data_IF_538425939499
#
_entry.id   IF_538425939499
#
_cell.length_a   1.000
_cell.length_b   1.000
_cell.length_c   1.000
_cell.angle_alpha   90.00
_cell.angle_beta   90.00
_cell.angle_gamma   90.00
#
_symmetry.space_group_name_H-M   'P 1'
#
loop_
_entity.id
_entity.type
_entity.pdbx_description
1 polymer ?
#
# COMPACT_ATOMS: atom_id res chain seq x y z
N UNK A 1 1.66 -70.62 23.01
CA UNK A 1 0.53 -69.89 22.70
C UNK A 1 0.89 -68.68 23.92
N UNK A 2 1.44 -68.78 24.66
CA UNK A 2 1.63 -67.16 25.55
C UNK A 2 2.58 -66.21 24.84
N UNK A 3 3.53 -66.18 24.48
CA UNK A 3 4.09 -65.03 23.81
C UNK A 3 3.85 -64.36 22.98
N UNK A 4 3.34 -64.70 21.84
CA UNK A 4 2.85 -63.90 20.48
C UNK A 4 1.64 -63.02 20.95
N UNK A 5 0.65 -63.12 22.02
CA UNK A 5 0.03 -62.26 22.65
C UNK A 5 0.48 -61.04 23.19
N UNK A 6 1.87 -60.85 24.01
CA UNK A 6 2.28 -59.99 24.94
C UNK A 6 2.69 -59.43 24.09
N UNK A 7 3.78 -59.63 22.43
CA UNK A 7 4.18 -58.92 21.30
C UNK A 7 3.18 -58.36 20.68
N UNK A 8 2.05 -58.62 20.41
CA UNK A 8 0.96 -57.72 19.65
C UNK A 8 0.48 -56.85 20.46
N UNK A 9 0.68 -56.86 22.44
CA UNK A 9 -0.21 -56.22 22.91
C UNK A 9 0.81 -54.78 22.92
N UNK A 10 2.06 -55.12 22.79
CA UNK A 10 2.91 -53.95 23.15
C UNK A 10 3.16 -53.16 21.26
N UNK A 11 2.91 -54.08 20.84
CA UNK A 11 2.85 -52.86 19.25
C UNK A 11 1.59 -52.48 19.32
N UNK A 12 0.82 -52.29 19.63
CA UNK A 12 -0.46 -51.76 19.21
C UNK A 12 -0.35 -50.15 20.37
N UNK A 13 0.04 -51.30 21.98
CA UNK A 13 0.06 -49.31 22.49
C UNK A 13 1.18 -48.26 22.46
N UNK A 14 2.36 -49.30 21.75
CA UNK A 14 3.13 -48.36 20.76
C UNK A 14 2.64 -47.30 19.47
N UNK A 15 1.93 -48.09 18.94
CA UNK A 15 1.19 -47.83 17.80
C UNK A 15 0.08 -46.18 18.21
N UNK A 16 -0.99 -46.64 19.52
CA UNK A 16 -1.56 -46.13 20.24
C UNK A 16 -0.72 -44.42 20.59
N UNK A 17 0.33 -44.98 21.22
CA UNK A 17 0.84 -43.72 21.83
C UNK A 17 2.06 -43.17 20.32
N UNK A 18 2.40 -43.65 19.52
CA UNK A 18 3.00 -42.69 18.13
C UNK A 18 1.69 -42.09 17.72
N UNK A 19 0.16 -42.81 17.38
CA UNK A 19 -1.08 -41.42 16.76
C UNK A 19 -1.00 -40.66 17.70
N UNK A 20 -0.94 -40.91 19.23
CA UNK A 20 -1.14 -39.49 20.57
C UNK A 20 -0.27 -38.33 20.01
N UNK A 21 0.74 -39.10 20.00
CA UNK A 21 2.19 -37.84 19.31
C UNK A 21 1.89 -37.14 18.16
N UNK A 22 0.85 -37.89 17.62
CA UNK A 22 0.66 -36.86 15.96
C UNK A 22 -1.05 -36.31 16.37
N UNK A 23 -0.85 -36.62 17.56
CA UNK A 23 -2.71 -35.43 17.92
C UNK A 23 -2.26 -34.25 18.52
N UNK A 24 -0.57 -33.80 18.65
CA UNK A 24 -0.37 -32.05 19.29
C UNK A 24 -0.54 -31.27 17.39
N UNK A 25 -1.76 -30.18 18.31
CA UNK A 25 -1.56 -28.93 17.07
C UNK A 25 -0.17 -29.46 16.74
N UNK A 26 -0.37 -28.72 15.29
CA UNK A 26 1.00 -28.10 14.62
C UNK A 26 1.54 -26.75 15.95
N UNK A 27 2.50 -26.68 16.04
CA UNK A 27 2.90 -25.18 17.11
C UNK A 27 2.09 -24.26 15.86
N UNK A 28 1.24 -23.44 16.28
CA UNK A 28 0.92 -22.52 15.58
C UNK A 28 1.51 -21.33 15.02
N UNK A 29 2.16 -21.67 13.79
CA UNK A 29 2.97 -20.80 13.10
C UNK A 29 2.68 -19.22 14.37
N UNK A 30 4.07 -19.08 14.95
CA UNK A 30 4.39 -17.57 15.55
C UNK A 30 4.65 -16.69 15.00
N UNK A 31 3.08 -16.09 14.49
CA UNK A 31 2.78 -14.53 14.05
C UNK A 31 3.25 -13.80 14.94
N UNK A 32 4.54 -13.85 15.64
CA UNK A 32 4.82 -12.71 16.67
C UNK A 32 6.25 -11.65 16.42
N UNK A 33 6.11 -11.04 17.20
CA UNK A 33 7.99 -10.39 16.89
C UNK A 33 8.80 -11.13 17.24
N UNK A 34 10.09 -11.55 16.02
CA UNK A 34 10.91 -12.35 16.00
C UNK A 34 12.38 -11.43 17.00
N UNK A 35 12.11 -10.32 16.50
CA UNK A 35 12.98 -9.22 17.44
C UNK A 35 12.23 -8.02 18.32
N UNK A 36 12.18 -8.50 19.85
CA UNK A 36 11.33 -8.00 20.72
C UNK A 36 12.52 -7.96 22.08
N UNK A 37 12.24 -6.75 22.75
CA UNK A 37 12.59 -6.26 24.13
C UNK A 37 11.99 -5.93 24.79
N UNK A 38 11.33 -6.33 25.75
CA UNK A 38 10.30 -5.89 26.87
C UNK A 38 11.58 -5.91 28.14
N UNK A 39 11.15 -4.47 28.53
CA UNK A 39 11.36 -3.75 30.11
C UNK A 39 10.26 -3.81 30.83
N UNK A 40 10.01 -4.15 32.01
CA UNK A 40 8.98 -3.84 33.47
C UNK A 40 9.62 -2.79 34.72
N UNK A 41 8.38 -1.80 34.74
CA UNK A 41 8.87 -0.68 35.45
C UNK A 41 7.51 -0.56 36.46
N UNK A 42 7.88 -0.19 37.59
CA UNK A 42 6.34 -0.01 38.72
C UNK A 42 6.31 1.65 38.46
N UNK A 43 4.96 2.03 38.65
CA UNK A 43 4.91 3.56 38.75
C UNK A 43 5.27 4.05 39.94
N UNK A 44 5.28 5.46 40.17
CA UNK A 44 5.18 6.09 41.53
C UNK A 44 4.39 5.71 41.99
N UNK A 45 2.77 5.87 41.67
CA UNK A 45 1.86 5.20 42.14
C UNK A 45 1.72 4.64 43.43
N UNK A 46 2.62 3.20 42.12
CA UNK A 46 1.80 1.83 42.81
C UNK A 46 3.47 1.93 43.82
N UNK A 47 4.79 2.29 43.69
CA UNK A 47 5.93 2.21 44.56
C UNK A 47 5.43 2.86 45.83
N UNK A 48 4.91 3.72 45.88
CA UNK A 48 3.93 4.67 47.09
C UNK A 48 3.71 3.62 47.72
N UNK A 49 2.61 3.14 47.35
CA UNK A 49 1.62 2.52 47.51
C UNK A 49 2.18 0.69 48.10
N UNK A 50 3.20 0.18 47.43
CA UNK A 50 4.22 -0.81 48.32
C UNK A 50 5.26 -0.44 49.26
N UNK A 51 5.44 0.70 49.43
CA UNK A 51 6.00 1.11 50.52
C UNK A 51 5.51 1.23 51.50
N UNK A 52 4.03 1.48 51.62
CA UNK A 52 3.56 1.66 53.25
C UNK A 52 3.23 0.38 53.49
N UNK A 53 3.98 0.10 55.26
CA UNK A 53 3.79 -0.85 55.72
C UNK A 53 2.41 -1.44 56.75
N UNK A 54 1.75 -0.57 56.43
CA UNK A 54 0.21 -1.34 56.80
C UNK A 54 -0.51 -1.67 56.05
N UNK A 55 -0.07 -2.23 54.75
CA UNK A 55 -0.72 -3.08 53.72
C UNK A 55 -0.97 -4.52 54.37
N UNK A 56 -2.10 -5.08 54.78
CA UNK A 56 -2.01 -6.25 54.96
C UNK A 56 -2.34 -6.87 53.73
N UNK A 57 -2.33 -6.71 52.34
CA UNK A 57 -2.11 -6.84 51.51
C UNK A 57 -0.90 -7.51 50.83
N UNK A 58 -0.71 -8.44 50.72
CA UNK A 58 0.84 -9.04 49.84
C UNK A 58 1.40 -7.99 49.04
N UNK A 59 2.96 -7.75 49.23
CA UNK A 59 3.67 -7.20 48.04
C UNK A 59 3.54 -7.11 46.61
N UNK A 60 2.67 -6.77 45.43
CA UNK A 60 2.12 -6.94 44.40
C UNK A 60 3.09 -7.10 43.51
N UNK A 61 3.54 -8.64 43.22
CA UNK A 61 5.04 -9.43 42.54
C UNK A 61 4.08 -8.63 40.98
N UNK A 62 4.67 -7.92 40.46
CA UNK A 62 3.68 -7.62 38.78
C UNK A 62 4.08 -8.70 37.63
N UNK A 63 5.98 -8.45 38.33
CA UNK A 63 6.55 -9.47 37.21
C UNK A 63 6.27 -10.87 37.28
N UNK A 64 5.86 -11.40 38.67
CA UNK A 64 5.37 -12.97 38.32
C UNK A 64 4.24 -12.99 37.73
N UNK A 65 2.89 -11.40 38.14
CA UNK A 65 1.67 -11.94 37.54
C UNK A 65 1.86 -11.80 36.12
N UNK A 66 2.62 -11.13 35.69
CA UNK A 66 3.21 -10.53 33.76
C UNK A 66 3.89 -11.98 33.39
N UNK A 67 4.20 -13.22 34.20
CA UNK A 67 5.04 -13.78 33.91
C UNK A 67 4.27 -15.15 33.55
N UNK A 68 3.00 -15.17 34.53
CA UNK A 68 1.82 -15.92 34.49
C UNK A 68 0.49 -16.02 33.36
N UNK A 69 0.68 -14.36 33.03
CA UNK A 69 -0.32 -14.09 31.67
C UNK A 69 0.58 -14.55 30.60
N UNK A 70 1.73 -13.89 30.32
CA UNK A 70 2.72 -14.60 29.19
C UNK A 70 2.35 -16.03 29.05
N UNK A 71 2.53 -17.13 29.80
CA UNK A 71 2.30 -18.65 30.13
C UNK A 71 1.15 -18.83 29.37
N UNK A 72 0.07 -18.46 30.06
CA UNK A 72 -1.67 -18.64 29.53
C UNK A 72 -1.86 -18.13 28.37
N UNK A 73 -1.01 -17.15 27.62
CA UNK A 73 -1.14 -16.36 26.48
C UNK A 73 -0.04 -16.68 25.53
N UNK A 74 0.27 -17.84 24.93
CA UNK A 74 1.49 -17.64 23.81
C UNK A 74 1.41 -16.62 22.56
N UNK A 75 0.43 -16.07 22.51
CA UNK A 75 0.08 -14.93 21.25
C UNK A 75 0.02 -14.02 21.64
N UNK A 76 0.67 -13.89 22.83
CA UNK A 76 0.49 -12.26 23.39
C UNK A 76 1.45 -11.38 22.75
N UNK A 77 2.57 -11.27 22.19
CA UNK A 77 3.14 -10.74 21.36
C UNK A 77 2.79 -10.81 19.64
N UNK A 78 1.44 -11.12 19.38
CA UNK A 78 1.26 -11.50 18.25
C UNK A 78 0.37 -10.01 17.39
N UNK A 79 0.28 -9.87 16.41
CA UNK A 79 -0.13 -9.22 15.54
C UNK A 79 -1.52 -9.97 14.68
N UNK A 80 -1.77 -11.32 15.27
CA UNK A 80 -2.80 -12.01 15.46
C UNK A 80 -3.03 -12.56 13.93
N UNK A 81 -4.42 -12.31 13.34
CA UNK A 81 -4.64 -12.85 11.64
C UNK A 81 -4.10 -12.10 10.88
N UNK A 82 -3.66 -10.89 11.07
CA UNK A 82 -3.17 -9.35 10.17
C UNK A 82 -1.92 -10.22 8.86
N UNK A 83 -1.53 -11.28 9.44
CA UNK A 83 -0.71 -11.89 8.75
C UNK A 83 -0.65 -12.96 7.53
N UNK A 84 -0.72 -13.03 5.99
CA UNK A 84 -0.86 -13.83 5.47
C UNK A 84 0.22 -15.26 5.85
N UNK A 85 -0.17 -16.77 5.95
CA UNK A 85 0.93 -17.90 6.02
C UNK A 85 2.09 -17.64 5.75
N UNK A 86 2.45 -16.91 4.99
CA UNK A 86 3.64 -17.07 4.46
C UNK A 86 4.84 -16.01 4.53
N UNK A 87 4.52 -14.88 5.55
CA UNK A 87 5.12 -14.01 5.94
C UNK A 87 5.77 -13.68 7.33
N UNK A 88 6.72 -13.70 7.57
CA UNK A 88 7.37 -13.80 9.14
C UNK A 88 7.42 -11.81 9.83
N UNK A 89 6.75 -11.69 11.07
CA UNK A 89 7.24 -10.16 11.11
C UNK A 89 8.73 -9.94 11.32
N UNK A 90 8.84 -9.09 11.26
CA UNK A 90 10.70 -8.45 11.04
C UNK A 90 10.73 -7.08 12.02
N UNK A 91 9.48 -6.37 12.10
CA UNK A 91 9.22 -5.07 12.79
C UNK A 91 9.86 -5.72 14.29
N UNK A 92 10.54 -4.83 14.97
CA UNK A 92 11.46 -4.88 15.89
C UNK A 92 10.12 -4.09 17.19
N UNK A 93 9.44 -4.54 18.13
CA UNK A 93 9.26 -4.38 18.98
C UNK A 93 9.95 -4.32 20.71
N UNK A 94 10.01 -2.59 20.84
CA UNK A 94 10.68 -2.20 22.61
C UNK A 94 9.40 -1.80 23.15
N UNK A 95 8.81 -2.98 24.12
CA UNK A 95 8.04 -2.19 24.97
C UNK A 95 8.61 -2.14 26.15
N UNK A 96 8.27 -1.10 26.76
CA UNK A 96 7.97 -0.85 28.41
C UNK A 96 6.72 -0.87 28.95
N UNK A 97 6.76 -2.01 29.76
CA UNK A 97 5.42 -2.56 30.66
C UNK A 97 5.82 -1.58 31.90
N UNK A 98 4.79 -0.84 32.16
CA UNK A 98 4.91 0.27 33.33
C UNK A 98 3.05 -0.79 34.07
N UNK A 99 3.61 -1.19 35.13
CA UNK A 99 2.90 -1.95 36.27
C UNK A 99 2.05 -0.58 37.12
N UNK A 100 0.66 -0.46 36.77
CA UNK A 100 0.09 0.83 37.74
C UNK A 100 -0.63 0.58 38.81
N UNK A 101 -1.19 1.22 39.72
CA UNK A 101 -1.95 1.20 40.45
C UNK A 101 -3.41 1.16 39.98
N UNK A 102 -4.08 0.50 39.54
CA UNK A 102 -5.25 0.64 38.57
C UNK A 102 -6.75 1.00 39.32
N UNK A 103 -6.10 1.32 40.76
CA UNK A 103 -7.30 2.12 41.74
C UNK A 103 -6.97 3.81 41.52
N UNK A 104 -6.21 3.90 41.28
CA UNK A 104 -5.41 5.38 40.84
C UNK A 104 -5.04 6.04 39.33
N UNK A 105 -4.71 5.17 38.27
CA UNK A 105 -4.15 5.23 37.07
C UNK A 105 -5.34 4.37 36.10
N UNK A 106 -5.07 4.51 35.09
CA UNK A 106 -6.03 3.95 34.10
C UNK A 106 -4.93 3.39 32.86
N UNK A 107 -5.22 2.35 32.80
CA UNK A 107 -4.06 1.45 31.57
C UNK A 107 -4.35 2.78 30.53
N UNK A 108 -3.30 2.33 30.14
CA UNK A 108 -2.34 3.49 29.30
C UNK A 108 -1.80 2.51 27.36
N UNK A 109 -2.03 3.10 26.37
CA UNK A 109 -1.10 2.70 25.40
C UNK A 109 -0.08 3.85 25.28
N UNK A 110 0.98 3.95 25.09
CA UNK A 110 1.65 5.32 24.21
C UNK A 110 3.02 5.34 23.38
N UNK A 111 3.11 6.03 22.43
CA UNK A 111 4.33 5.74 21.53
C UNK A 111 5.42 6.61 22.24
N UNK A 112 6.48 5.96 22.42
CA UNK A 112 7.49 6.50 23.56
C UNK A 112 8.36 7.99 22.82
N UNK A 113 7.92 9.53 23.25
CA UNK A 113 8.08 10.12 23.00
C UNK A 113 9.85 10.60 22.80
N UNK A 114 10.41 11.36 21.16
CA UNK A 114 11.58 11.22 21.70
C UNK A 114 12.34 9.95 20.77
N UNK A 115 12.08 8.74 20.69
CA UNK A 115 11.94 8.22 19.82
C UNK A 115 11.78 7.72 18.80
N UNK A 116 12.60 7.22 17.79
CA UNK A 116 12.47 6.75 16.35
C UNK A 116 11.62 5.68 16.58
N UNK A 117 10.11 5.60 16.62
CA UNK A 117 9.23 4.91 16.10
C UNK A 117 8.65 4.90 14.55
N UNK A 118 9.02 3.49 14.09
CA UNK A 118 8.38 3.64 12.44
C UNK A 118 8.14 2.11 12.02
N UNK A 119 7.58 1.71 10.74
CA UNK A 119 7.15 0.41 10.65
C UNK A 119 8.28 -0.93 10.88
N UNK A 120 9.74 0.15 10.83
CA UNK A 120 10.40 -1.28 11.28
C UNK A 120 10.99 -1.50 12.85
N UNK A 121 10.55 -0.47 13.59
CA UNK A 121 10.90 -0.22 15.31
C UNK A 121 9.84 0.45 15.40
N UNK A 122 9.39 -0.29 16.42
CA UNK A 122 7.67 0.21 17.36
C UNK A 122 8.54 0.87 19.33
N UNK A 123 8.55 1.42 19.77
CA UNK A 123 9.08 1.75 20.64
C UNK A 123 7.24 2.12 21.65
N UNK A 124 6.85 1.07 22.73
CA UNK A 124 5.80 1.50 23.07
C UNK A 124 6.07 1.51 24.77
N UNK A 125 5.32 2.24 25.48
CA UNK A 125 4.61 2.52 27.09
C UNK A 125 4.20 2.02 26.71
N UNK A 126 3.22 0.88 27.79
CA UNK A 126 2.09 0.18 28.30
C UNK A 126 1.73 0.12 29.72
N UNK A 127 0.95 1.02 30.03
CA UNK A 127 0.31 0.83 31.31
C UNK A 127 -0.51 -0.33 31.44
N UNK A 128 -0.15 -1.50 32.92
CA UNK A 128 -1.52 -2.46 32.93
C UNK A 128 -1.56 -2.76 34.34
N UNK A 129 -2.59 -2.56 34.68
CA UNK A 129 -3.01 -3.12 36.05
C UNK A 129 -3.17 -4.25 36.42
N UNK A 130 -2.40 -4.93 37.62
CA UNK A 130 -2.29 -6.54 37.77
C UNK A 130 -3.10 -6.34 39.14
N UNK A 131 -3.51 -5.51 39.89
CA UNK A 131 -3.65 -5.11 40.76
C UNK A 131 -5.59 -5.25 41.87
N UNK A 132 -6.50 -5.00 40.43
CA UNK A 132 -7.79 -4.81 41.14
C UNK A 132 -8.68 -6.43 40.40
N UNK A 133 -7.52 -7.49 40.32
CA UNK A 133 -8.55 -8.57 39.51
C UNK A 133 -8.47 -8.88 37.72
N UNK A 134 -8.02 -7.46 37.65
CA UNK A 134 -7.67 -7.25 36.46
C UNK A 134 -6.80 -8.24 35.50
N UNK A 135 -6.35 -8.91 35.70
CA UNK A 135 -5.23 -9.59 34.97
C UNK A 135 -6.05 -10.93 34.33
N UNK A 136 -7.40 -11.06 34.06
CA UNK A 136 -7.97 -11.31 32.41
C UNK A 136 -7.73 -10.80 31.82
N UNK A 137 -7.72 -9.40 31.74
CA UNK A 137 -7.89 -7.94 31.02
C UNK A 137 -6.51 -7.66 30.37
N UNK A 138 -5.23 -7.81 30.86
CA UNK A 138 -4.39 -7.14 30.96
C UNK A 138 -3.64 -7.82 29.15
N UNK A 139 -4.24 -9.29 28.65
CA UNK A 139 -3.66 -9.34 27.69
C UNK A 139 -4.68 -8.72 26.14
N UNK A 140 -5.51 -8.45 26.56
CA UNK A 140 -6.60 -7.51 25.46
C UNK A 140 -6.24 -6.31 25.77
N UNK A 141 -5.65 -5.86 26.53
CA UNK A 141 -5.08 -3.84 26.62
C UNK A 141 -3.46 -4.19 25.71
N UNK A 142 -2.85 -5.19 25.73
CA UNK A 142 -1.45 -5.22 25.16
C UNK A 142 -1.85 -5.79 24.11
N UNK A 143 -3.32 -6.21 23.40
CA UNK A 143 -3.28 -6.71 22.03
C UNK A 143 -4.52 -5.22 21.17
N UNK A 144 -4.71 -4.32 21.98
CA UNK A 144 -5.06 -3.44 21.47
C UNK A 144 -4.29 -2.36 21.37
N UNK A 145 -3.26 -2.32 22.25
CA UNK A 145 -1.95 -1.25 22.08
C UNK A 145 -1.65 -2.24 21.00
N UNK A 146 -1.05 -2.85 20.69
CA UNK A 146 -0.42 -3.42 19.51
C UNK A 146 -0.99 -3.31 18.26
N UNK A 147 -2.42 -3.24 18.27
CA UNK A 147 -3.41 -2.99 16.92
C UNK A 147 -3.25 -1.79 16.75
N UNK A 148 -3.37 -0.85 17.51
CA UNK A 148 -3.60 0.72 18.09
C UNK A 148 -1.99 0.87 16.97
N UNK A 149 -1.29 0.44 17.80
CA UNK A 149 0.45 1.12 17.18
C UNK A 149 0.49 0.56 15.43
N UNK A 150 0.04 -0.62 15.80
CA UNK A 150 0.02 -1.10 13.99
C UNK A 150 -0.66 0.28 12.94
N UNK A 151 -1.41 0.24 13.45
CA UNK A 151 -2.73 1.29 12.59
C UNK A 151 -2.19 2.37 12.52
N UNK A 152 -1.24 3.17 13.43
CA UNK A 152 -0.59 4.54 13.64
C UNK A 152 0.47 4.55 12.67
N UNK A 153 1.59 2.78 13.12
CA UNK A 153 2.73 3.35 12.37
C UNK A 153 3.28 2.78 11.25
N UNK A 154 2.74 1.44 10.90
CA UNK A 154 2.62 0.24 9.84
C UNK A 154 3.54 -0.69 10.80
N UNK A 155 3.70 -1.90 9.77
CA UNK A 155 5.02 -2.62 10.06
C UNK A 155 5.77 -3.34 8.92
N UNK A 156 6.67 -4.09 9.04
CA UNK A 156 7.49 -4.44 8.24
C UNK A 156 7.60 -6.42 8.24
N UNK A 157 7.00 -6.74 7.15
CA UNK A 157 6.68 -8.18 6.86
C UNK A 157 8.29 -8.57 5.70
N UNK A 158 8.54 -9.71 6.32
CA UNK A 158 9.55 -10.73 5.42
C UNK A 158 8.94 -11.63 4.50
N UNK A 159 8.71 -11.20 3.24
CA UNK A 159 8.00 -12.61 2.37
C UNK A 159 9.17 -13.22 1.36
N UNK A 160 9.74 -14.14 1.86
CA UNK A 160 10.77 -14.68 0.68
C UNK A 160 12.01 -13.70 1.39
N UNK A 161 12.87 -13.44 0.28
CA UNK A 161 13.92 -12.73 0.63
C UNK A 161 13.74 -11.43 0.68
N UNK A 162 12.55 -10.53 0.53
CA UNK A 162 12.23 -9.29 0.18
C UNK A 162 11.84 -8.58 1.90
N UNK A 163 11.99 -7.48 2.57
CA UNK A 163 11.45 -6.82 3.70
C UNK A 163 10.61 -6.57 2.50
N UNK A 164 9.06 -5.97 3.17
CA UNK A 164 7.76 -5.45 2.56
C UNK A 164 7.18 -4.64 3.85
N UNK A 165 7.44 -3.52 3.52
CA UNK A 165 6.87 -1.91 4.71
C UNK A 165 5.33 -1.71 4.65
N UNK A 166 4.72 -2.70 4.92
CA UNK A 166 3.01 -2.17 5.26
C UNK A 166 2.81 -1.00 6.16
N UNK A 167 2.26 0.13 4.95
CA UNK A 167 2.19 1.57 5.89
C UNK A 167 0.80 1.54 6.87
N UNK A 168 1.21 2.15 7.86
CA UNK A 168 0.15 2.83 8.64
C UNK A 168 -1.50 2.80 8.02
N UNK A 169 -2.46 2.18 8.60
CA UNK A 169 -3.76 2.07 7.98
C UNK A 169 -4.71 3.40 7.43
N UNK A 170 -4.43 4.56 7.86
CA UNK A 170 -4.55 5.88 6.90
C UNK A 170 -4.22 5.44 5.61
N UNK A 171 -3.18 5.00 5.39
CA UNK A 171 -2.14 5.09 4.12
C UNK A 171 -3.50 4.14 3.38
N UNK A 172 -2.83 3.20 3.58
CA UNK A 172 -4.27 1.75 3.02
C UNK A 172 -5.55 2.21 2.82
N UNK A 173 -6.24 2.98 3.62
CA UNK A 173 -7.64 3.22 3.36
C UNK A 173 -7.57 4.51 2.46
N UNK A 174 -6.85 5.53 2.18
CA UNK A 174 -6.64 6.23 0.98
C UNK A 174 -6.02 5.49 -0.47
N UNK A 175 -5.03 4.43 0.00
CA UNK A 175 -5.10 3.88 -1.71
C UNK A 175 -6.51 3.21 -2.05
N UNK A 176 -7.27 2.63 -1.44
CA UNK A 176 -8.58 2.00 -1.79
C UNK A 176 -9.47 2.94 -2.07
N UNK A 177 -9.36 4.09 -1.27
CA UNK A 177 -10.46 5.15 -1.97
C UNK A 177 -10.16 5.90 -3.12
N UNK A 178 -8.52 5.86 -3.45
CA UNK A 178 -8.30 6.55 -4.47
C UNK A 178 -8.05 5.25 -5.80
N UNK A 179 -8.89 3.96 -5.26
CA UNK A 179 -9.15 2.87 -6.16
C UNK A 179 -7.50 2.73 -7.23
N UNK A 180 -6.84 2.73 -6.12
CA UNK A 180 -5.14 1.88 -7.01
C UNK A 180 -5.37 0.77 -6.69
N UNK A 181 -4.82 0.21 -7.86
CA UNK A 181 -4.83 -0.99 -8.35
C UNK A 181 -3.71 -2.68 -7.51
N UNK A 182 -4.84 -3.48 -6.90
CA UNK A 182 -4.15 -4.35 -5.67
C UNK A 182 -2.92 -4.62 -6.10
N UNK A 183 -3.12 -4.90 -7.63
CA UNK A 183 -2.16 -6.04 -8.47
C UNK A 183 -0.79 -5.34 -8.30
N UNK A 184 -0.78 -3.77 -7.83
CA UNK A 184 0.46 -3.19 -8.10
C UNK A 184 1.26 -3.41 -6.73
N UNK A 185 2.50 -3.35 -6.57
CA UNK A 185 3.42 -3.69 -5.14
C UNK A 185 3.14 -2.44 -4.16
N UNK A 186 3.30 -2.95 -3.17
CA UNK A 186 2.86 -1.51 -1.98
C UNK A 186 3.15 -0.55 -1.76
N UNK A 187 5.08 -0.45 -2.39
CA UNK A 187 5.89 0.45 -2.56
C UNK A 187 5.59 1.50 -3.58
N UNK A 188 5.30 0.91 -5.02
CA UNK A 188 4.61 1.63 -5.93
C UNK A 188 3.58 2.35 -6.06
N UNK A 189 2.30 1.47 -4.90
CA UNK A 189 1.12 1.89 -4.97
C UNK A 189 1.54 3.09 -3.96
N UNK A 190 2.05 3.11 -2.96
CA UNK A 190 2.99 4.57 -2.23
C UNK A 190 3.28 5.89 -3.10
N UNK A 191 3.78 5.91 -4.36
CA UNK A 191 4.25 6.21 -4.89
C UNK A 191 3.37 6.86 -6.04
N UNK A 192 2.51 6.12 -6.23
CA UNK A 192 1.16 6.35 -7.12
C UNK A 192 0.15 7.32 -6.40
N UNK A 193 -0.04 6.85 -5.09
CA UNK A 193 -0.61 7.62 -4.19
C UNK A 193 -0.14 9.10 -4.09
N UNK A 194 1.55 9.03 -3.69
CA UNK A 194 1.62 10.75 -3.75
C UNK A 194 1.35 11.43 -5.00
N UNK A 195 1.40 10.71 -6.50
CA UNK A 195 1.08 11.57 -7.90
C UNK A 195 -0.31 11.52 -7.69
N UNK A 196 -1.25 10.49 -7.35
CA UNK A 196 -2.49 11.04 -7.50
C UNK A 196 -2.92 12.35 -6.76
N UNK A 197 -2.00 12.54 -5.17
CA UNK A 197 -2.49 13.20 -4.56
C UNK A 197 -2.03 14.77 -5.28
N UNK A 198 -1.17 14.77 -5.77
CA UNK A 198 -0.50 15.73 -6.31
C UNK A 198 -1.33 16.17 -7.45
N UNK A 199 -1.54 15.66 -8.40
CA UNK A 199 -2.75 15.54 -9.39
C UNK A 199 -4.06 16.05 -9.11
N UNK A 200 -4.74 15.49 -8.02
CA UNK A 200 -5.82 16.17 -7.48
C UNK A 200 -5.78 17.61 -6.39
N UNK A 201 -4.53 18.08 -6.18
CA UNK A 201 -4.57 19.20 -5.60
C UNK A 201 -4.49 20.25 -6.79
N UNK A 202 -3.21 19.79 -7.35
CA UNK A 202 -2.84 21.38 -8.60
C UNK A 202 -3.96 20.87 -10.14
N UNK A 203 -4.28 19.63 -10.19
CA UNK A 203 -4.73 19.32 -11.87
C UNK A 203 -3.62 19.68 -12.75
N UNK A 204 -2.26 18.95 -12.71
CA UNK A 204 -1.33 19.51 -13.48
C UNK A 204 -0.29 18.00 -13.55
N UNK A 205 0.24 17.95 -14.60
CA UNK A 205 1.37 16.64 -14.59
C UNK A 205 2.35 16.66 -13.43
N UNK A 206 2.12 15.43 -12.34
CA UNK A 206 2.93 15.34 -11.50
C UNK A 206 4.46 15.77 -11.38
N UNK A 207 4.85 16.89 -10.08
CA UNK A 207 6.08 17.17 -10.54
C UNK A 207 7.05 16.08 -9.69
N UNK A 208 6.65 14.87 -9.14
CA UNK A 208 7.54 13.93 -9.33
C UNK A 208 7.99 12.81 -10.43
N UNK A 209 9.02 13.47 -10.89
CA UNK A 209 9.92 12.76 -12.26
C UNK A 209 9.80 11.18 -11.45
N UNK A 210 9.80 10.36 -10.75
CA UNK A 210 9.84 8.87 -10.15
C UNK A 210 8.47 8.53 -10.62
N UNK A 211 7.29 9.36 -10.73
CA UNK A 211 6.13 9.06 -11.51
C UNK A 211 6.27 8.33 -12.44
N UNK A 212 6.84 8.86 -13.24
CA UNK A 212 7.11 8.62 -15.12
C UNK A 212 8.22 7.55 -15.01
N UNK A 213 9.03 7.46 -14.60
CA UNK A 213 10.35 6.15 -14.47
C UNK A 213 9.53 5.12 -13.51
N UNK A 214 8.85 4.81 -12.87
CA UNK A 214 8.15 3.43 -12.75
C UNK A 214 7.26 2.83 -13.39
N UNK A 215 6.99 3.56 -14.31
CA UNK A 215 5.57 3.27 -15.18
C UNK A 215 5.59 2.11 -15.88
N UNK A 216 7.33 1.40 -16.41
CA UNK A 216 7.39 -0.06 -16.93
C UNK A 216 7.23 -0.62 -15.97
N UNK A 217 7.38 -0.52 -14.60
CA UNK A 217 7.43 -1.29 -13.67
C UNK A 217 5.97 -1.93 -13.19
N UNK A 218 5.23 -0.38 -13.33
CA UNK A 218 4.14 -0.32 -13.16
C UNK A 218 2.84 -1.38 -14.39
N UNK A 219 3.22 -0.82 -15.46
CA UNK A 219 3.08 -1.44 -16.84
C UNK A 219 3.00 -2.78 -16.85
N UNK A 220 3.85 -3.55 -15.87
CA UNK A 220 4.48 -4.85 -16.35
C UNK A 220 3.54 -5.58 -15.40
N UNK A 221 2.61 -5.10 -14.14
CA UNK A 221 2.12 -5.80 -13.07
C UNK A 221 0.86 -5.62 -13.46
N UNK A 222 0.16 -4.69 -14.51
CA UNK A 222 -1.15 -4.03 -14.94
C UNK A 222 -1.50 -4.43 -16.14
N UNK A 223 -0.48 -5.19 -17.08
CA UNK A 223 -0.79 -5.11 -18.56
C UNK A 223 -2.04 -6.15 -18.81
N UNK A 224 -2.16 -6.62 -17.84
CA UNK A 224 -3.31 -7.94 -17.91
C UNK A 224 -4.43 -7.44 -17.52
N UNK A 225 -4.70 -6.33 -16.31
CA UNK A 225 -5.56 -5.43 -16.39
C UNK A 225 -6.90 -5.42 -17.99
N UNK A 226 -7.89 -5.46 -17.87
CA UNK A 226 -9.00 -5.12 -18.84
C UNK A 226 -9.28 -3.69 -18.82
N UNK A 227 -9.52 -3.05 -19.63
CA UNK A 227 -9.72 -1.69 -19.87
C UNK A 227 -11.04 -1.62 -19.88
N UNK A 228 -11.75 -1.19 -18.88
CA UNK A 228 -13.46 -0.49 -18.83
C UNK A 228 -13.76 0.84 -20.35
N UNK A 229 -13.95 0.48 -21.45
CA UNK A 229 -13.92 1.24 -22.83
C UNK A 229 -15.23 2.34 -22.19
N UNK A 230 -16.47 2.23 -21.70
CA UNK A 230 -17.48 2.63 -21.34
C UNK A 230 -16.59 3.92 -19.91
N UNK A 231 -16.17 3.62 -19.19
CA UNK A 231 -15.80 3.94 -18.38
C UNK A 231 -14.73 4.81 -18.93
N UNK A 232 -13.62 4.57 -19.58
CA UNK A 232 -12.40 5.45 -20.44
C UNK A 232 -13.15 6.75 -21.19
N UNK A 233 -14.55 6.19 -21.78
CA UNK A 233 -15.06 6.98 -22.75
C UNK A 233 -15.84 8.14 -21.78
N UNK A 234 -16.74 7.53 -20.76
CA UNK A 234 -17.49 8.73 -19.94
C UNK A 234 -16.34 9.74 -19.21
N UNK A 235 -14.65 9.26 -18.38
CA UNK A 235 -14.23 10.06 -18.18
C UNK A 235 -13.49 10.84 -19.23
N UNK A 236 -12.79 10.32 -19.79
CA UNK A 236 -12.08 11.10 -20.94
C UNK A 236 -12.54 11.95 -22.32
N UNK A 237 -13.76 11.92 -22.07
CA UNK A 237 -14.62 12.45 -23.32
C UNK A 237 -15.09 13.90 -22.65
N UNK A 238 -14.64 14.67 -23.58
CA UNK A 238 -14.97 16.53 -22.75
C UNK A 238 -16.63 16.93 -22.89
N UNK A 239 -17.65 15.67 -23.70
CA UNK A 239 -18.70 16.10 -23.66
C UNK A 239 -19.65 15.45 -22.41
N UNK A 240 -18.63 14.47 -21.92
CA UNK A 240 -19.62 13.41 -20.70
C UNK A 240 -18.76 13.81 -19.14
N UNK A 241 -17.79 14.00 -19.51
CA UNK A 241 -17.01 14.75 -17.79
C UNK A 241 -17.40 15.97 -17.37
N UNK A 242 -18.35 16.30 -18.00
CA UNK A 242 -19.17 18.20 -17.57
C UNK A 242 -17.89 18.75 -17.87
N UNK A 243 -17.55 18.94 -19.21
CA UNK A 243 -15.93 19.69 -20.43
C UNK A 243 -14.84 19.66 -19.07
N UNK A 244 -14.60 19.12 -18.25
CA UNK A 244 -13.13 18.53 -17.67
C UNK A 244 -12.67 18.63 -18.39
N UNK A 245 -11.07 19.38 -18.44
CA UNK A 245 -9.83 19.15 -18.91
C UNK A 245 -9.23 17.94 -18.96
N UNK A 246 -8.63 17.06 -19.38
CA UNK A 246 -7.78 15.80 -19.37
C UNK A 246 -6.29 16.54 -20.18
N UNK A 247 -5.46 15.86 -19.54
CA UNK A 247 -3.94 16.13 -19.71
C UNK A 247 -3.43 15.61 -19.95
N UNK A 248 -2.50 14.74 -21.17
CA UNK A 248 -1.77 14.10 -21.31
C UNK A 248 -0.47 14.40 -20.94
N UNK A 249 0.19 13.91 -20.03
CA UNK A 249 1.57 13.87 -19.64
C UNK A 249 2.49 12.97 -20.10
N UNK A 250 3.47 13.59 -20.85
CA UNK A 250 5.07 12.27 -21.05
C UNK A 250 6.18 12.97 -20.57
N UNK A 251 6.82 11.89 -20.28
CA UNK A 251 8.31 12.63 -19.82
C UNK A 251 9.43 11.94 -20.82
N UNK A 252 10.22 12.50 -21.25
CA UNK A 252 11.35 11.75 -22.23
C UNK A 252 12.47 11.99 -21.25
N UNK A 253 13.00 10.67 -21.08
CA UNK A 253 14.81 10.61 -20.18
C UNK A 253 15.71 10.84 -20.76
N UNK A 254 15.58 10.78 -22.50
CA UNK A 254 16.66 11.09 -23.25
C UNK A 254 17.10 12.83 -22.89
N UNK A 255 15.98 13.48 -22.84
CA UNK A 255 15.62 15.09 -23.09
C UNK A 255 15.51 15.50 -21.32
N UNK A 256 15.28 14.74 -20.80
CA UNK A 256 15.04 15.16 -19.09
C UNK A 256 14.06 16.26 -19.28
N UNK A 257 12.96 15.66 -20.18
CA UNK A 257 11.95 17.13 -20.77
C UNK A 257 10.71 16.26 -20.51
N UNK A 258 9.24 16.99 -19.65
CA UNK A 258 8.10 16.62 -19.68
C UNK A 258 7.59 17.70 -20.90
N UNK A 259 6.39 16.97 -21.47
CA UNK A 259 5.75 17.23 -22.10
C UNK A 259 4.35 17.20 -22.01
N UNK A 260 3.68 18.10 -21.85
CA UNK A 260 2.25 18.62 -21.22
C UNK A 260 1.43 19.15 -22.56
N UNK A 261 0.12 18.53 -22.85
CA UNK A 261 -1.02 19.08 -23.72
C UNK A 261 -2.07 18.31 -23.15
N UNK A 262 -3.09 19.08 -23.62
CA UNK A 262 -4.52 18.89 -23.38
C UNK A 262 -5.11 18.05 -24.20
N UNK A 263 -5.76 16.91 -23.89
CA UNK A 263 -6.20 15.79 -24.19
C UNK A 263 -7.82 15.55 -24.91
N UNK A 264 -8.08 14.92 -25.57
CA UNK A 264 -9.77 14.39 -24.98
C UNK A 264 -9.89 13.08 -26.16
N UNK A 265 -10.60 12.00 -25.66
CA UNK A 265 -10.30 10.95 -25.82
C UNK A 265 -12.48 10.74 -26.07
N UNK A 266 -12.62 10.69 -27.32
CA UNK A 266 -14.15 10.73 -27.28
C UNK A 266 -14.53 9.19 -28.47
N UNK A 267 -15.01 8.37 -27.42
CA UNK A 267 -15.59 7.07 -28.30
C UNK A 267 -17.28 7.29 -29.10
N UNK A 268 -17.40 7.05 -29.60
CA UNK A 268 -18.69 6.09 -30.43
C UNK A 268 -18.50 4.55 -29.96
N UNK A 269 -19.05 4.20 -28.80
CA UNK A 269 -18.62 2.83 -28.70
C UNK A 269 -19.62 2.07 -29.50
N UNK A 270 -20.94 2.71 -30.30
CA UNK A 270 -22.16 1.85 -31.20
C UNK A 270 -21.16 1.61 -32.04
N UNK A 271 -20.39 2.25 -32.61
CA UNK A 271 -19.27 2.51 -34.14
C UNK A 271 -18.24 1.86 -33.84
N UNK A 272 -17.58 1.40 -32.56
CA UNK A 272 -16.30 1.31 -32.62
C UNK A 272 -15.19 1.95 -32.53
N UNK A 273 -15.30 3.53 -32.85
CA UNK A 273 -14.52 4.35 -33.09
C UNK A 273 -14.49 5.05 -32.12
N UNK A 274 -12.72 5.59 -31.64
CA UNK A 274 -12.47 6.93 -30.90
C UNK A 274 -11.73 7.52 -31.38
N UNK A 275 -11.99 9.36 -31.27
CA UNK A 275 -10.91 10.39 -31.83
C UNK A 275 -11.00 10.48 -30.51
N UNK A 276 -8.88 10.32 -30.80
CA UNK A 276 -7.95 11.24 -29.46
C UNK A 276 -7.97 12.92 -30.15
N UNK A 277 -7.93 13.53 -29.60
CA UNK A 277 -7.47 14.96 -30.05
C UNK A 277 -6.61 15.41 -29.03
N UNK A 278 -5.34 15.90 -29.63
CA UNK A 278 -4.30 16.60 -28.81
C UNK A 278 -4.04 17.89 -29.14
N UNK A 279 -4.00 18.85 -27.97
CA UNK A 279 -4.08 20.34 -28.62
C UNK A 279 -2.65 20.73 -29.86
N UNK A 280 -1.31 20.06 -29.45
CA UNK A 280 -0.24 20.30 -30.14
C UNK A 280 0.11 19.03 -31.31
N UNK A 281 -0.44 17.95 -31.36
CA UNK A 281 -0.19 16.90 -32.20
C UNK A 281 -1.39 16.48 -32.99
N UNK A 282 -2.54 17.62 -33.00
CA UNK A 282 -3.96 17.31 -33.84
C UNK A 282 -4.76 15.81 -33.59
N UNK A 283 -5.76 15.37 -34.18
CA UNK A 283 -6.64 14.88 -34.59
C UNK A 283 -6.23 13.44 -34.66
N UNK A 284 -6.24 12.05 -34.24
CA UNK A 284 -6.07 10.45 -34.21
C UNK A 284 -6.97 9.26 -34.00
N UNK A 285 -7.45 9.10 -34.87
CA UNK A 285 -8.66 8.07 -35.43
C UNK A 285 -8.45 6.52 -34.43
N UNK A 286 -8.80 5.68 -33.65
CA UNK A 286 -8.76 4.64 -33.45
C UNK A 286 -9.81 3.67 -33.21
N UNK A 287 -9.97 2.66 -33.65
CA UNK A 287 -11.20 1.57 -33.13
C UNK A 287 -10.98 0.92 -32.03
N UNK A 288 -11.91 -0.09 -31.63
CA UNK A 288 -12.08 -0.22 -30.21
C UNK A 288 -11.96 -2.34 -30.61
N UNK A 289 -10.85 -2.40 -30.55
CA UNK A 289 -10.67 -4.13 -30.41
C UNK A 289 -10.71 -4.74 -29.04
N UNK A 290 -11.91 -4.99 -29.02
CA UNK A 290 -12.31 -6.10 -27.33
C UNK A 290 -11.46 -6.77 -27.24
N UNK A 291 -11.50 -8.11 -28.60
CA UNK A 291 -10.83 -8.97 -27.88
C UNK A 291 -9.48 -9.21 -27.51
N UNK A 292 -8.71 -7.73 -28.26
CA UNK A 292 -7.19 -7.94 -27.63
C UNK A 292 -7.19 -6.85 -27.11
N UNK A 293 -7.82 -6.03 -26.35
CA UNK A 293 -7.91 -4.95 -25.57
C UNK A 293 -7.31 -4.17 -25.77
N UNK A 294 -7.69 -3.38 -26.80
CA UNK A 294 -6.73 -1.95 -26.83
C UNK A 294 -7.58 -1.63 -28.38
N UNK A 295 -6.83 -0.19 -28.32
CA UNK A 295 -7.25 0.58 -29.37
C UNK A 295 -6.26 0.94 -30.66
N UNK A 296 -6.87 -0.31 -31.89
CA UNK A 296 -6.05 0.00 -33.04
C UNK A 296 -6.14 0.97 -33.88
N UNK A 297 -5.28 1.69 -34.06
CA UNK A 297 -5.19 2.85 -35.13
C UNK A 297 -5.29 2.74 -36.49
N UNK A 298 -6.57 3.40 -37.29
CA UNK A 298 -7.59 3.30 -38.07
C UNK A 298 -6.45 3.85 -39.51
N UNK A 299 -5.85 4.86 -39.55
CA UNK A 299 -5.16 4.87 -40.59
C UNK A 299 -3.39 4.65 -40.65
N UNK A 300 -3.76 2.93 -40.52
CA UNK A 300 -1.90 2.74 -41.25
C UNK A 300 -1.51 2.96 -42.46
N UNK A 301 -0.80 4.62 -42.31
CA UNK A 301 0.07 4.94 -43.26
C UNK A 301 1.49 4.65 -42.93
N UNK A 302 2.23 3.38 -43.14
CA UNK A 302 3.81 3.82 -43.08
C UNK A 302 4.60 5.29 -43.54
N UNK A 303 4.87 5.89 -42.44
CA UNK A 303 5.73 7.35 -42.93
C UNK A 303 7.46 6.46 -42.72
N UNK A 304 7.87 6.46 -44.25
CA UNK A 304 9.62 6.58 -44.17
C UNK A 304 9.62 7.93 -44.34
N UNK A 305 11.00 8.18 -44.00
CA UNK A 305 12.01 9.30 -44.37
C UNK A 305 11.94 10.84 -44.24
N UNK A 306 12.31 10.51 -42.79
CA UNK A 306 14.27 12.07 -42.85
C UNK A 306 14.73 12.16 -41.80
N UNK A 307 16.37 12.36 -42.27
CA UNK A 307 17.15 12.54 -41.11
C UNK A 307 17.14 13.42 -40.65
N UNK A 308 17.35 13.45 -39.28
CA UNK A 308 17.58 14.34 -37.78
C UNK A 308 16.41 13.88 -36.38
N UNK A 309 16.98 14.25 -35.44
CA UNK A 309 16.31 13.36 -34.26
C UNK A 309 15.05 14.45 -34.07
N UNK A 310 13.83 13.46 -34.51
CA UNK A 310 12.70 13.99 -34.45
C UNK A 310 11.96 13.41 -33.27
N UNK A 311 10.77 13.84 -32.63
CA UNK A 311 9.89 13.57 -31.75
C UNK A 311 9.33 12.18 -32.12
N UNK A 312 8.98 11.38 -31.02
CA UNK A 312 8.33 9.77 -30.82
C UNK A 312 7.29 9.81 -31.99
N UNK A 313 6.25 11.08 -32.13
CA UNK A 313 5.18 11.22 -33.01
C UNK A 313 5.22 11.21 -34.14
N UNK A 314 7.06 11.77 -34.89
CA UNK A 314 7.48 11.99 -36.14
C UNK A 314 7.97 11.31 -36.95
N UNK A 315 8.09 10.06 -36.90
CA UNK A 315 8.99 9.34 -37.59
C UNK A 315 9.18 7.95 -36.75
N UNK A 316 8.16 6.81 -36.62
CA UNK A 316 8.02 5.72 -36.17
C UNK A 316 6.73 4.74 -36.88
N UNK A 317 6.72 3.39 -36.76
CA UNK A 317 5.37 2.43 -36.81
C UNK A 317 4.44 3.17 -35.83
N UNK A 318 3.17 3.63 -36.50
CA UNK A 318 1.93 3.58 -35.89
C UNK A 318 1.72 2.88 -34.69
N UNK A 319 1.46 2.68 -33.77
CA UNK A 319 1.29 2.30 -32.47
C UNK A 319 -0.04 1.84 -32.12
N UNK A 320 -0.26 0.54 -31.79
CA UNK A 320 -1.79 0.67 -31.32
C UNK A 320 -1.88 1.46 -29.48
N UNK A 321 -2.94 1.39 -28.47
CA UNK A 321 -2.50 2.56 -27.56
C UNK A 321 -4.11 1.79 -26.57
N UNK A 322 -3.42 1.41 -25.23
CA UNK A 322 -4.05 1.16 -24.37
C UNK A 322 -3.72 2.06 -23.13
N UNK A 323 -4.99 1.90 -22.63
CA UNK A 323 -5.72 2.79 -21.42
C UNK A 323 -5.64 2.24 -20.54
N UNK A 324 -5.00 2.17 -19.11
CA UNK A 324 -4.89 1.26 -17.98
C UNK A 324 -4.98 2.31 -16.77
N UNK A 325 -6.31 1.95 -16.02
CA UNK A 325 -6.63 2.98 -15.03
C UNK A 325 -5.71 2.44 -14.25
N UNK A 326 -4.92 3.76 -13.00
CA UNK A 326 -4.05 3.67 -11.98
C UNK A 326 -4.45 4.13 -11.11
N UNK A 327 -5.36 5.24 -11.00
CA UNK A 327 -5.99 5.75 -9.95
C UNK A 327 -7.44 6.02 -10.13
N UNK A 328 -8.57 6.85 -9.54
CA UNK A 328 -9.48 7.26 -10.08
C UNK A 328 -9.31 9.09 -10.88
N UNK A 329 -7.61 9.78 -10.61
CA UNK A 329 -7.64 10.61 -11.45
C UNK A 329 -6.20 10.30 -12.39
N UNK A 330 -5.72 9.04 -12.52
CA UNK A 330 -5.04 9.00 -13.71
C UNK A 330 -4.36 7.37 -14.27
N UNK A 331 -4.45 7.32 -15.59
CA UNK A 331 -4.80 6.56 -16.47
C UNK A 331 -2.80 6.22 -16.63
N UNK A 332 -2.79 5.22 -17.45
CA UNK A 332 -1.60 4.54 -17.85
C UNK A 332 -1.88 5.01 -19.08
N UNK A 333 -1.13 5.37 -20.23
CA UNK A 333 -1.52 5.41 -21.60
C UNK A 333 -0.07 4.51 -22.21
N UNK A 334 -0.19 3.88 -22.59
CA UNK A 334 0.37 2.59 -23.49
C UNK A 334 0.31 2.72 -24.61
N UNK A 335 1.43 2.91 -25.60
CA UNK A 335 1.49 2.36 -26.74
C UNK A 335 2.14 1.75 -27.61
N UNK A 336 1.79 0.28 -28.35
CA UNK A 336 1.81 -1.10 -28.16
C UNK A 336 2.68 -0.81 -29.26
N UNK A 337 3.30 -2.75 -29.75
CA UNK A 337 3.57 -2.59 -30.69
C UNK A 337 2.39 -3.91 -30.99
N UNK A 338 2.73 -4.08 -32.24
CA UNK A 338 1.75 -5.52 -32.80
C UNK A 338 1.81 -6.78 -32.02
N UNK A 339 2.96 -6.88 -31.38
CA UNK A 339 3.26 -8.11 -30.68
C UNK A 339 2.65 -7.33 -28.84
N UNK A 340 1.71 -6.73 -28.58
CA UNK A 340 1.46 -6.01 -27.38
C UNK A 340 2.37 -5.56 -26.38
N UNK A 341 4.26 -5.50 -26.77
CA UNK A 341 4.43 -4.72 -26.39
C UNK A 341 4.70 -3.19 -25.79
N UNK A 342 4.93 -2.73 -24.73
CA UNK A 342 4.97 -1.28 -24.83
C UNK A 342 6.56 -0.39 -25.34
N UNK A 343 5.90 0.50 -26.55
CA UNK A 343 7.24 1.25 -26.84
C UNK A 343 7.34 2.36 -26.29
N UNK A 344 6.47 2.91 -25.71
CA UNK A 344 5.79 4.63 -25.07
C UNK A 344 5.09 4.91 -24.02
N UNK A 345 5.25 5.36 -23.00
CA UNK A 345 4.55 4.85 -21.60
C UNK A 345 4.63 6.41 -21.83
N UNK A 346 2.98 7.19 -20.62
CA UNK A 346 2.74 8.27 -20.50
C UNK A 346 1.47 8.17 -19.42
N UNK A 347 1.41 9.34 -19.07
CA UNK A 347 0.20 9.40 -17.90
C UNK A 347 -0.90 9.85 -18.20
N UNK A 348 -2.13 9.69 -18.56
CA UNK A 348 -3.59 10.62 -18.60
C UNK A 348 -4.23 10.79 -17.67
N UNK A 349 -3.96 12.46 -17.46
CA UNK A 349 -4.18 13.40 -15.84
C UNK A 349 -5.89 13.49 -16.42
N UNK A 350 -6.73 13.26 -15.20
CA UNK A 350 -8.61 13.41 -14.81
C UNK A 350 -7.99 14.34 -13.58
N UNK A 351 -7.67 15.76 -13.80
CA UNK A 351 -8.55 16.73 -13.38
C UNK A 351 -9.97 16.59 -12.43
N UNK A 352 -10.51 16.59 -11.88
CA UNK A 352 -11.31 16.16 -11.01
C UNK A 352 -12.53 17.29 -10.95
N UNK A 353 -13.15 17.49 -10.29
CA UNK A 353 -14.45 18.78 -10.44
C UNK A 353 -13.86 20.31 -11.09
N UNK A 354 -12.23 20.44 -11.17
CA UNK A 354 -12.07 21.51 -11.01
C UNK A 354 -12.55 21.70 -12.85
N UNK A 355 -12.94 23.06 -13.37
CA UNK A 355 -12.82 23.75 -14.50
C UNK A 355 -11.80 24.63 -14.93
N UNK A 356 -11.91 24.59 -16.50
CA UNK A 356 -10.83 25.38 -16.56
C UNK A 356 -10.55 27.44 -16.05
N UNK A 357 -11.67 27.75 -15.77
CA UNK A 357 -11.68 28.75 -14.71
C UNK A 357 -10.75 28.87 -13.64
N UNK A 358 -10.68 27.08 -12.99
CA UNK A 358 -10.38 27.28 -11.65
C UNK A 358 -8.39 26.92 -12.20
N UNK A 359 -8.15 27.36 -13.09
CA UNK A 359 -6.74 27.54 -13.64
C UNK A 359 -6.42 28.31 -14.67
N UNK A 360 -6.86 29.68 -14.88
CA UNK A 360 -6.41 30.73 -14.91
C UNK A 360 -5.71 31.43 -14.33
N UNK A 361 -4.49 30.97 -13.90
CA UNK A 361 -3.25 31.74 -13.46
C UNK A 361 -2.83 32.48 -14.86
N UNK A 362 -3.43 33.93 -14.05
CA UNK A 362 -3.61 34.85 -15.60
C UNK A 362 -1.98 34.99 -16.56
N UNK A 363 -2.66 34.91 -17.24
CA UNK A 363 -1.02 35.75 -18.73
C UNK A 363 -0.16 35.93 -18.02
N UNK A 364 1.19 35.24 -18.74
CA UNK A 364 2.48 35.64 -18.21
C UNK A 364 2.70 37.01 -18.86
N UNK A 365 2.21 37.73 -18.09
CA UNK A 365 2.46 39.09 -18.74
C UNK A 365 3.40 40.15 -17.27
N UNK A 366 4.71 39.48 -19.00
CA UNK A 366 5.63 40.82 -18.28
C UNK A 366 6.94 40.67 -19.36
N UNK A 367 6.92 40.63 -20.28
CA UNK A 367 8.05 41.60 -21.04
C UNK A 367 8.66 42.55 -19.88
N UNK A 368 9.95 42.97 -19.88
CA UNK A 368 10.47 44.04 -19.53
C UNK A 368 11.65 44.47 -18.17
N UNK A 369 12.63 43.84 -18.17
CA UNK A 369 13.69 45.23 -18.19
C UNK A 369 15.02 44.73 -19.09
N UNK A 370 15.43 45.46 -19.82
CA UNK A 370 16.73 45.80 -20.71
C UNK A 370 17.04 46.19 -19.94
N UNK A 371 18.08 46.72 -19.32
CA UNK A 371 18.39 48.23 -18.95
C UNK A 371 19.74 48.26 -19.99
N UNK A 372 19.50 49.33 -20.67
CA UNK A 372 20.92 49.98 -21.42
C UNK A 372 22.35 50.29 -20.30
#
# INVERSE_FOLDING_TARGET
>A
MKRTVYSALFVTLALLFASLAWSFPAPQARNGFSNMNVTTEYSELLKEKNARNDSLLPALDGDKAFAEVLRLNPNFWSLGSAMDKEGSLVTKLNAQIVFIDGIREDPFCELVKGSKSDASTWNVRIGVDFVSGGSNTVHIHVQQCLDYVRDQLGYAIKQGDKIVVIPPKKVLDKLRESEIPDAIDLDMQQTLLKAHEEVELDGKCPKNIEAYIILMNVYNQVKDKKMDYVVINDQLNKNRNGAGRVQSCAFSREWNKRYQESASFECDIDNDRCLYRQEKDGNSEWSINYEKDRFEYINKKFLFFNRNPKSIHKGGTMLDLRLIRLSTKLYLEAYIDLKGNPVTLGLIIVPGDKTIEDYDDGEDEEDGVMME
#
